data_IF_279391493822
#
_entry.id   IF_279391493822
#
_cell.length_a   1.000
_cell.length_b   1.000
_cell.length_c   1.000
_cell.angle_alpha   90.00
_cell.angle_beta   90.00
_cell.angle_gamma   90.00
#
_symmetry.space_group_name_H-M   'P 1'
#
loop_
_entity.id
_entity.type
_entity.pdbx_description
1 polymer ?
#
# COMPACT_ATOMS: atom_id res chain seq x y z
N UNK A 1 9.09 1.44 -15.16
CA UNK A 1 8.79 1.62 -14.08
C UNK A 1 9.12 0.97 -13.01
N UNK A 2 8.03 1.10 -11.54
CA UNK A 2 8.87 -0.02 -10.79
C UNK A 2 7.34 -0.70 -10.62
N UNK A 3 7.34 -1.73 -9.98
CA UNK A 3 6.18 -2.49 -9.45
C UNK A 3 6.76 -3.74 -8.60
N UNK A 4 5.94 -4.22 -7.48
CA UNK A 4 6.42 -5.31 -6.30
C UNK A 4 5.34 -5.34 -5.66
N UNK A 5 5.71 -6.16 -4.64
CA UNK A 5 5.08 -6.88 -3.43
C UNK A 5 5.35 -7.29 -2.22
N UNK A 6 4.39 -6.36 -1.23
CA UNK A 6 4.93 -6.32 0.25
C UNK A 6 4.12 -7.93 0.63
N UNK A 7 4.33 -8.98 1.31
CA UNK A 7 4.01 -10.06 1.79
C UNK A 7 3.39 -9.23 3.50
N UNK A 8 2.08 -10.14 3.59
CA UNK A 8 1.76 -9.59 5.07
C UNK A 8 0.38 -9.26 5.43
N UNK A 9 0.70 -8.75 5.76
CA UNK A 9 -1.45 -8.20 6.08
C UNK A 9 -1.10 -6.80 5.89
N UNK A 10 -2.16 -5.94 5.10
CA UNK A 10 -1.73 -4.66 4.99
C UNK A 10 -2.15 -4.00 6.02
N UNK A 11 -1.59 -3.10 6.52
CA UNK A 11 -2.11 -1.76 7.47
C UNK A 11 -2.26 -0.26 6.82
N UNK A 12 -3.28 -0.56 7.82
CA UNK A 12 -4.37 1.23 7.08
C UNK A 12 -3.19 2.39 7.53
N UNK A 13 -3.38 3.26 7.33
CA UNK A 13 -2.98 4.56 7.64
C UNK A 13 -3.88 5.05 8.61
N UNK A 14 -3.08 4.87 9.97
CA UNK A 14 -3.71 5.36 11.53
C UNK A 14 -3.74 7.02 11.64
N UNK A 15 -4.70 6.87 12.46
CA UNK A 15 -4.58 8.65 13.12
C UNK A 15 -3.19 8.60 13.93
N UNK A 16 -2.05 9.45 13.72
CA UNK A 16 -0.79 10.01 14.33
C UNK A 16 -1.29 9.77 15.79
N UNK A 17 -0.64 9.88 16.87
CA UNK A 17 -1.03 9.77 18.08
C UNK A 17 0.07 11.28 18.50
N UNK A 18 -0.54 11.97 19.08
CA UNK A 18 0.01 13.37 19.31
C UNK A 18 0.24 13.23 21.24
N UNK A 19 1.36 13.30 21.38
CA UNK A 19 2.18 13.51 22.53
C UNK A 19 2.91 15.03 22.32
N UNK A 20 3.50 15.85 23.90
CA UNK A 20 4.32 16.64 23.91
C UNK A 20 5.09 17.02 23.34
N UNK A 21 5.34 16.03 22.78
CA UNK A 21 7.00 15.45 21.70
C UNK A 21 6.48 15.28 20.58
N UNK A 22 4.98 15.86 20.01
CA UNK A 22 4.86 15.90 19.01
C UNK A 22 4.02 14.28 18.56
N UNK A 23 3.08 14.43 17.06
CA UNK A 23 2.84 13.37 16.91
C UNK A 23 3.83 12.75 15.78
N UNK A 24 3.07 11.33 16.57
CA UNK A 24 3.91 9.93 15.69
C UNK A 24 3.22 9.43 15.15
N UNK A 25 3.31 8.17 14.42
CA UNK A 25 2.07 6.82 13.86
C UNK A 25 2.71 5.56 14.78
N UNK A 26 1.14 4.98 14.59
CA UNK A 26 1.47 3.57 15.72
C UNK A 26 2.49 3.12 15.27
N UNK A 27 3.15 2.17 16.51
CA UNK A 27 4.41 1.06 16.23
C UNK A 27 4.06 0.19 14.55
N UNK A 28 2.77 -0.56 14.58
CA UNK A 28 2.53 -1.19 13.59
C UNK A 28 2.35 -0.47 12.21
N UNK A 29 1.87 0.69 11.97
CA UNK A 29 1.93 1.39 10.73
C UNK A 29 3.27 2.06 10.60
N UNK A 30 3.86 2.38 11.39
CA UNK A 30 5.13 2.91 11.44
C UNK A 30 5.95 1.43 10.42
N UNK A 31 6.38 0.85 11.09
CA UNK A 31 6.95 -0.89 10.36
C UNK A 31 6.36 -0.70 8.94
N UNK A 32 4.98 -1.05 9.11
CA UNK A 32 4.65 -1.42 7.58
C UNK A 32 5.33 -0.35 6.68
N UNK A 33 5.06 1.05 6.89
CA UNK A 33 5.33 1.69 6.11
C UNK A 33 6.56 1.92 5.68
N UNK A 34 7.70 1.61 6.55
CA UNK A 34 9.35 1.47 6.99
C UNK A 34 9.25 0.11 5.66
N UNK A 35 9.07 -0.67 5.57
CA UNK A 35 8.84 -2.14 5.00
C UNK A 35 8.56 -1.66 3.61
N UNK A 36 7.67 -0.94 3.69
CA UNK A 36 7.51 -0.71 2.32
C UNK A 36 8.40 0.17 1.34
N UNK A 37 9.04 0.92 2.18
CA UNK A 37 9.71 2.11 1.77
C UNK A 37 11.32 1.40 1.60
N UNK A 38 11.38 0.07 2.57
CA UNK A 38 12.84 -0.26 2.02
C UNK A 38 12.81 -1.15 0.66
N UNK A 39 11.83 -1.66 0.61
CA UNK A 39 11.27 -2.42 -0.79
C UNK A 39 11.66 -1.41 -2.05
N UNK A 40 11.11 -0.22 -1.99
CA UNK A 40 11.14 0.83 -2.58
C UNK A 40 12.02 1.07 -3.36
N UNK A 41 12.94 1.26 -2.12
CA UNK A 41 14.61 1.47 -2.25
C UNK A 41 15.43 0.86 -3.36
N UNK A 42 15.38 -0.51 -2.86
CA UNK A 42 15.87 -1.72 -3.59
C UNK A 42 15.27 -1.98 -4.99
N UNK A 43 14.51 -1.20 -5.72
CA UNK A 43 13.79 -1.43 -6.97
C UNK A 43 14.35 -0.07 -7.67
N UNK A 44 14.20 1.22 -6.72
CA UNK A 44 14.58 2.35 -6.98
C UNK A 44 16.34 2.42 -8.07
N UNK A 45 17.11 1.56 -7.15
CA UNK A 45 18.71 1.46 -7.01
C UNK A 45 18.74 0.96 -8.94
N UNK A 46 17.94 -0.27 -8.49
CA UNK A 46 17.84 -0.76 -10.27
C UNK A 46 17.23 -0.21 -11.41
N UNK A 47 16.33 0.93 -11.44
CA UNK A 47 15.60 1.36 -12.60
C UNK A 47 16.25 2.69 -12.73
N UNK A 48 16.80 3.45 -11.69
CA UNK A 48 17.65 4.80 -11.80
C UNK A 48 18.69 4.70 -10.50
N UNK A 49 19.56 6.28 -11.17
CA UNK A 49 20.71 6.13 -9.75
C UNK A 49 20.22 6.60 -8.41
N UNK A 50 19.15 5.63 -8.13
CA UNK A 50 18.54 6.28 -6.62
C UNK A 50 17.84 7.28 -6.14
N UNK A 51 17.87 8.78 -7.79
CA UNK A 51 17.30 9.86 -7.37
C UNK A 51 15.60 9.42 -7.51
N UNK A 52 14.50 10.58 -6.56
CA UNK A 52 13.35 10.09 -7.00
C UNK A 52 12.97 10.61 -8.66
N UNK A 53 11.86 10.40 -8.91
CA UNK A 53 11.30 10.66 -9.99
C UNK A 53 10.91 11.87 -9.78
N UNK A 54 10.84 13.16 -11.28
CA UNK A 54 10.31 14.35 -11.37
C UNK A 54 9.08 14.71 -12.27
N UNK A 55 8.99 14.04 -13.02
CA UNK A 55 7.52 13.58 -13.71
C UNK A 55 6.17 13.05 -13.18
N UNK A 56 5.16 13.64 -13.98
CA UNK A 56 3.68 12.88 -13.23
C UNK A 56 3.58 11.75 -13.48
N UNK A 57 3.27 10.56 -12.45
CA UNK A 57 3.18 9.82 -12.25
C UNK A 57 1.91 9.00 -11.59
N UNK A 58 1.71 7.96 -12.52
CA UNK A 58 0.22 6.95 -11.51
C UNK A 58 0.96 6.26 -10.54
N UNK A 59 -0.18 5.72 -9.80
CA UNK A 59 -0.02 4.79 -8.74
C UNK A 59 -1.12 4.03 -8.66
N UNK A 60 -0.77 2.40 -8.76
CA UNK A 60 -1.82 1.30 -8.48
C UNK A 60 -1.78 0.57 -7.42
N UNK A 61 -2.22 0.53 -6.38
CA UNK A 61 -2.30 -0.49 -4.94
C UNK A 61 -3.79 -1.07 -5.46
N UNK A 62 -3.21 -2.20 -4.74
CA UNK A 62 -4.28 -3.91 -4.54
C UNK A 62 -3.70 -4.01 -3.05
N UNK A 63 -4.65 -3.97 -2.38
CA UNK A 63 -4.66 -4.60 -1.03
C UNK A 63 -5.70 -6.04 -1.03
N UNK A 64 -4.67 -6.85 -0.02
CA UNK A 64 -5.62 -8.27 -0.29
C UNK A 64 -5.40 -8.51 1.49
N UNK A 65 -6.17 -8.40 1.90
CA UNK A 65 -6.93 -8.68 3.01
C UNK A 65 -7.03 -10.55 3.41
N UNK A 66 -6.53 -11.15 4.74
CA UNK A 66 -7.14 -12.28 4.75
C UNK A 66 -8.14 -12.81 4.65
N UNK A 67 -8.81 -14.22 4.38
CA UNK A 67 -10.04 -14.15 3.86
C UNK A 67 -10.71 -14.84 5.93
N UNK A 68 -11.60 -14.37 5.91
CA UNK A 68 -11.94 -14.34 7.11
C UNK A 68 -12.48 -16.18 7.96
N UNK A 69 -12.05 -16.50 9.24
CA UNK A 69 -11.90 -17.41 9.80
C UNK A 69 -13.21 -18.40 9.45
N UNK A 70 -14.48 -17.61 9.36
CA UNK A 70 -15.62 -17.82 9.62
C UNK A 70 -16.67 -18.33 7.99
N UNK A 71 -15.69 -17.95 7.23
CA UNK A 71 -15.88 -18.05 5.48
C UNK A 71 -16.19 -19.69 5.42
N UNK A 72 -16.91 -20.37 5.22
CA UNK A 72 -17.11 -22.16 4.31
C UNK A 72 -16.47 -21.80 3.13
N UNK A 73 -16.06 -23.21 2.62
CA UNK A 73 -15.56 -23.71 1.68
C UNK A 73 -15.82 -22.71 0.55
N UNK A 74 -17.03 -22.64 0.38
CA UNK A 74 -17.74 -21.77 -1.06
C UNK A 74 -17.95 -20.50 -0.82
N UNK A 75 -17.70 -19.42 0.06
CA UNK A 75 -17.38 -17.82 0.32
C UNK A 75 -15.78 -18.05 0.16
N UNK A 76 -14.99 -18.93 0.45
CA UNK A 76 -13.61 -19.24 0.47
C UNK A 76 -13.27 -18.67 -1.36
N UNK A 77 -14.01 -19.85 -1.79
CA UNK A 77 -13.38 -19.39 -3.45
C UNK A 77 -13.94 -18.53 -3.78
N UNK A 78 -15.31 -17.94 -3.42
CA UNK A 78 -15.83 -16.61 -4.24
C UNK A 78 -15.09 -15.61 -3.82
N UNK A 79 -14.02 -15.20 -2.53
CA UNK A 79 -13.61 -14.23 -2.22
C UNK A 79 -12.22 -14.54 -2.80
N UNK A 80 -11.66 -15.98 -3.45
CA UNK A 80 -10.54 -15.81 -3.77
C UNK A 80 -10.59 -15.15 -5.59
N UNK A 81 -11.82 -15.53 -6.03
CA UNK A 81 -12.29 -15.15 -7.57
C UNK A 81 -12.70 -13.81 -7.43
N UNK A 82 -12.59 -12.68 -6.32
CA UNK A 82 -13.00 -11.66 -6.40
C UNK A 82 -14.71 -11.25 -6.42
N UNK A 83 -15.26 -12.33 -6.72
CA UNK A 83 -16.59 -12.20 -6.32
C UNK A 83 -17.29 -11.65 -5.36
N UNK A 84 -16.55 -11.92 -3.68
CA UNK A 84 -16.55 -11.33 -2.53
C UNK A 84 -15.39 -10.95 -2.19
N UNK A 85 -15.70 -9.20 -1.76
CA UNK A 85 -14.29 -8.41 -1.46
C UNK A 85 -14.66 -7.35 0.35
N UNK A 86 -14.04 -7.08 0.32
CA UNK A 86 -14.00 -6.46 2.33
C UNK A 86 -14.76 -5.25 2.21
N UNK A 87 -15.52 -5.04 1.97
CA UNK A 87 -16.26 -3.69 1.49
C UNK A 87 -16.83 -3.26 3.45
N UNK A 88 -15.93 -3.68 4.04
CA UNK A 88 -15.92 -3.02 5.62
C UNK A 88 -14.41 -2.40 6.28
N UNK A 89 -14.34 -2.00 6.66
CA UNK A 89 -13.46 -0.72 7.26
C UNK A 89 -12.04 -1.77 7.22
N UNK A 90 -11.00 -1.38 6.92
CA UNK A 90 -10.58 -0.53 6.81
C UNK A 90 -11.03 0.48 5.87
N UNK A 91 -10.95 1.54 5.35
CA UNK A 91 -11.62 2.24 4.07
C UNK A 91 -10.13 2.23 3.20
N UNK A 92 -10.76 2.70 1.51
CA UNK A 92 -9.71 2.49 0.65
C UNK A 92 -8.80 3.23 0.93
N UNK A 93 -9.09 4.26 0.98
CA UNK A 93 -7.96 5.62 1.36
C UNK A 93 -7.50 5.42 2.24
N UNK A 94 -7.49 5.06 3.27
CA UNK A 94 -6.69 4.95 4.42
C UNK A 94 -5.14 3.77 4.03
N UNK A 95 -5.58 2.68 3.17
CA UNK A 95 -4.70 2.36 2.83
C UNK A 95 -3.83 2.68 1.88
N UNK A 96 -4.72 3.23 0.79
CA UNK A 96 -3.54 4.45 -0.32
C UNK A 96 -2.84 4.79 0.40
N UNK A 97 -3.37 5.92 1.12
CA UNK A 97 -2.34 7.06 2.22
C UNK A 97 -1.48 6.43 2.37
N UNK A 98 -1.22 5.08 3.37
CA UNK A 98 -0.14 4.51 3.92
C UNK A 98 0.61 4.60 3.14
N UNK A 99 0.73 4.48 1.73
CA UNK A 99 1.45 3.40 0.82
C UNK A 99 2.00 4.82 0.27
N UNK A 100 1.30 5.91 -0.07
CA UNK A 100 1.60 6.97 -0.62
C UNK A 100 2.74 7.72 0.16
N UNK A 101 2.49 7.58 1.68
CA UNK A 101 3.20 8.38 2.61
C UNK A 101 4.56 7.67 2.32
N UNK A 102 4.57 6.40 2.14
CA UNK A 102 5.56 5.18 2.31
C UNK A 102 6.24 5.40 1.33
N UNK A 103 6.24 5.94 -0.07
CA UNK A 103 6.65 6.01 -1.49
C UNK A 103 7.40 7.39 -1.74
N UNK A 104 6.74 8.64 -0.77
CA UNK A 104 6.98 9.55 -0.79
C UNK A 104 8.43 10.11 -0.57
N UNK A 105 9.38 10.93 -1.34
CA UNK A 105 11.10 11.16 -0.80
C UNK A 105 11.43 9.78 -1.54
N UNK A 106 11.20 8.91 -1.64
CA UNK A 106 11.87 7.69 -2.41
C UNK A 106 11.51 7.32 -3.48
N UNK A 107 10.26 7.31 -4.13
CA UNK A 107 9.90 7.01 -5.75
C UNK A 107 9.61 8.52 -6.22
N UNK A 108 9.22 9.45 -6.06
CA UNK A 108 8.84 10.56 -6.01
C UNK A 108 9.13 12.08 -4.96
N UNK A 109 9.12 12.56 -5.29
CA UNK A 109 9.43 14.30 -4.41
C UNK A 109 8.72 14.78 -3.62
N UNK A 110 7.20 15.21 -4.66
CA UNK A 110 6.48 15.67 -3.85
C UNK A 110 4.91 14.77 -4.49
N UNK A 111 3.76 14.48 -3.54
CA UNK A 111 2.86 13.70 -3.76
C UNK A 111 1.64 14.37 -4.70
N UNK A 112 1.91 15.80 -5.43
CA UNK A 112 1.51 16.21 -6.18
C UNK A 112 1.57 15.78 -7.78
N UNK A 113 2.72 15.07 -7.58
CA UNK A 113 2.95 14.04 -9.30
C UNK A 113 2.52 13.29 -9.81
N UNK A 114 2.32 12.52 -8.40
CA UNK A 114 0.64 11.75 -8.77
C UNK A 114 -0.22 11.98 -8.80
N UNK A 115 -0.68 12.00 -10.39
CA UNK A 115 -1.62 12.23 -10.73
C UNK A 115 -2.97 11.11 -11.59
N UNK A 116 -3.05 10.26 -11.47
CA UNK A 116 -3.62 9.25 -11.41
C UNK A 116 -3.22 8.16 -10.45
N UNK A 117 -4.58 7.69 -9.03
CA UNK A 117 -4.44 6.90 -8.29
C UNK A 117 -5.57 5.51 -8.65
N UNK A 118 -4.87 4.59 -7.95
CA UNK A 118 -5.90 3.35 -8.17
C UNK A 118 -5.82 2.61 -6.91
N UNK A 119 -6.86 2.42 -5.91
CA UNK A 119 -6.81 1.25 -4.90
C UNK A 119 -7.80 0.63 -4.81
N UNK A 120 -7.79 -0.93 -4.87
CA UNK A 120 -8.75 -2.03 -4.50
C UNK A 120 -8.58 -2.70 -3.52
N UNK A 121 -9.79 -3.14 -2.83
CA UNK A 121 -9.64 -4.20 -1.43
C UNK A 121 -10.17 -5.12 -1.87
N UNK A 122 -9.17 -6.34 -1.60
CA UNK A 122 -9.06 -7.91 -2.39
C UNK A 122 -9.04 -8.92 -1.22
N UNK A 123 -9.69 -10.13 -0.63
CA UNK A 123 -9.68 -11.31 -0.31
C UNK A 123 -8.37 -12.31 -0.83
N UNK A 124 -7.71 -12.53 0.06
CA UNK A 124 -6.38 -13.86 -0.52
C UNK A 124 -6.10 -14.48 0.68
N UNK A 125 -6.20 -15.58 0.54
CA UNK A 125 -4.57 -16.64 1.41
C UNK A 125 -3.40 -16.42 1.81
N UNK A 126 -3.37 -15.47 0.55
CA UNK A 126 -1.84 -14.95 1.06
C UNK A 126 -1.92 -13.02 1.32
N UNK A 127 -2.31 -12.91 2.63
CA UNK A 127 -2.64 -11.26 2.38
C UNK A 127 -1.37 -10.64 1.55
N UNK A 128 -1.72 -9.51 1.22
CA UNK A 128 0.13 -8.46 0.83
C UNK A 128 -0.93 -7.46 0.10
N UNK A 129 0.12 -6.68 -0.51
CA UNK A 129 -0.22 -5.31 -0.90
C UNK A 129 1.12 -5.59 -2.54
N UNK A 130 0.22 -5.40 -3.39
CA UNK A 130 0.44 -5.00 -4.68
C UNK A 130 0.72 -3.23 -5.04
N UNK A 131 1.78 -2.98 -5.55
CA UNK A 131 2.04 -1.65 -5.50
C UNK A 131 2.94 -1.54 -6.82
N UNK A 132 2.19 -0.68 -7.94
CA UNK A 132 3.03 -0.67 -9.17
C UNK A 132 2.78 1.02 -9.47
N UNK A 133 3.65 1.41 -9.74
CA UNK A 133 4.21 3.18 -10.39
C UNK A 133 4.28 3.29 -11.50
N UNK A 134 3.66 3.45 -12.50
CA UNK A 134 4.04 4.19 -14.00
C UNK A 134 4.37 5.41 -14.45
N UNK A 135 4.89 6.14 -15.08
CA UNK A 135 4.53 7.22 -16.06
C UNK A 135 3.10 7.87 -16.29
N UNK A 136 3.02 9.13 -16.12
CA UNK A 136 1.49 9.19 -16.56
C UNK A 136 1.81 9.86 -17.65
#
# INVERSE_FOLDING_TARGET
MIKFTVFGEPVPQSRPRVTRHGAYDPPKCKAYKEEIAYIAKGYMRHVTSEAPYEHNLKLVVRIYRHIPKSFGKAKIKAAEKGDIRPGTRPDTDNYLKGVADALRGIVWRDDSQVVDMYCGKWYSTKPRTEIEVYSA
#
